data_IF_383265325073
#
_entry.id   IF_383265325073
#
_cell.length_a   1.000
_cell.length_b   1.000
_cell.length_c   1.000
_cell.angle_alpha   90.00
_cell.angle_beta   90.00
_cell.angle_gamma   90.00
#
_symmetry.space_group_name_H-M   'P 1'
#
loop_
_entity.id
_entity.type
_entity.pdbx_description
1 polymer ?
#
# COMPACT_ATOMS: atom_id res chain seq x y z
N UNK A 1 -12.18 -15.83 3.68
CA UNK A 1 -12.00 -15.75 5.42
C UNK A 1 -13.02 -15.33 6.13
N UNK A 2 -14.15 -16.12 6.28
CA UNK A 2 -15.64 -15.63 6.72
C UNK A 2 -15.03 -15.33 8.27
N UNK A 3 -15.58 -14.19 8.51
CA UNK A 3 -15.36 -13.57 10.13
C UNK A 3 -16.27 -13.84 11.31
N UNK A 4 -15.47 -15.30 11.67
CA UNK A 4 -15.97 -16.01 12.68
C UNK A 4 -15.72 -15.53 14.07
N UNK A 5 -16.41 -15.11 14.72
CA UNK A 5 -16.06 -14.45 15.99
C UNK A 5 -15.23 -14.65 17.13
N UNK A 6 -14.79 -13.58 17.33
CA UNK A 6 -13.39 -13.94 18.35
C UNK A 6 -11.97 -13.23 17.90
N UNK A 7 -11.80 -12.30 18.57
CA UNK A 7 -10.73 -11.51 18.45
C UNK A 7 -9.78 -11.84 19.21
N UNK A 8 -8.61 -12.77 19.54
CA UNK A 8 -7.86 -13.45 20.50
C UNK A 8 -6.58 -12.00 20.58
N UNK A 9 -6.20 -12.11 21.48
CA UNK A 9 -5.32 -10.85 21.28
C UNK A 9 -3.77 -11.78 20.90
N UNK A 10 -2.96 -10.31 20.41
CA UNK A 10 -1.78 -10.66 19.63
C UNK A 10 -0.77 -11.19 20.55
N UNK A 11 -0.83 -12.79 20.75
CA UNK A 11 0.20 -13.49 21.14
C UNK A 11 0.85 -14.39 20.02
N UNK A 12 1.65 -14.41 19.70
CA UNK A 12 2.74 -15.11 19.15
C UNK A 12 2.67 -15.94 17.96
N UNK A 13 2.55 -15.32 16.87
CA UNK A 13 3.04 -16.47 15.56
C UNK A 13 2.02 -17.35 14.89
N UNK A 14 0.67 -16.98 15.24
CA UNK A 14 0.00 -17.85 14.17
C UNK A 14 -0.10 -17.71 13.06
N UNK A 15 0.95 -18.76 11.82
CA UNK A 15 0.38 -18.57 10.47
C UNK A 15 -1.09 -18.12 10.20
N UNK A 16 -1.26 -17.85 8.95
CA UNK A 16 -2.77 -17.75 8.42
C UNK A 16 -3.23 -19.36 8.48
N UNK A 17 -4.96 -19.25 8.79
CA UNK A 17 -5.32 -20.57 8.09
C UNK A 17 -4.94 -21.43 7.08
N UNK A 18 -5.00 -22.97 6.93
CA UNK A 18 -4.74 -23.31 5.72
C UNK A 18 -5.47 -23.16 4.88
N UNK A 19 -5.49 -22.85 3.97
CA UNK A 19 -6.25 -22.54 2.76
C UNK A 19 -6.56 -20.94 2.68
N UNK A 20 -6.42 -20.18 3.38
CA UNK A 20 -6.66 -18.73 3.63
C UNK A 20 -5.64 -18.33 1.78
N UNK A 21 -6.19 -17.30 1.07
CA UNK A 21 -5.49 -16.46 0.06
C UNK A 21 -5.72 -15.22 0.11
N UNK A 22 -4.51 -14.53 -0.34
CA UNK A 22 -4.10 -12.98 -0.22
C UNK A 22 -3.90 -12.89 -1.52
N UNK A 23 -4.51 -11.47 -1.88
CA UNK A 23 -4.29 -11.13 -3.07
C UNK A 23 -2.98 -9.70 -2.93
N UNK A 24 -2.38 -9.57 -3.72
CA UNK A 24 -1.59 -8.75 -3.27
C UNK A 24 -0.98 -7.85 -4.93
N UNK A 25 -1.55 -6.48 -4.35
CA UNK A 25 -1.29 -5.54 -6.08
C UNK A 25 0.35 -4.78 -5.62
N UNK A 26 0.76 -4.99 -6.92
CA UNK A 26 2.36 -4.39 -6.74
C UNK A 26 1.79 -3.08 -7.42
N UNK A 27 2.21 -1.86 -7.72
CA UNK A 27 1.77 -0.61 -7.74
C UNK A 27 3.11 -0.15 -7.91
N UNK A 28 3.67 0.77 -8.86
CA UNK A 28 5.02 1.33 -8.96
C UNK A 28 4.47 2.57 -8.86
N UNK A 29 5.00 3.34 -8.13
CA UNK A 29 5.46 4.84 -7.80
C UNK A 29 4.90 5.87 -9.13
N UNK A 30 4.34 6.95 -8.94
CA UNK A 30 3.79 7.93 -10.09
C UNK A 30 4.95 8.65 -10.84
N UNK A 31 4.60 9.01 -11.97
CA UNK A 31 5.76 9.32 -13.00
C UNK A 31 6.31 11.01 -11.96
N UNK A 32 7.66 11.21 -12.32
CA UNK A 32 8.72 12.39 -11.77
C UNK A 32 9.47 12.74 -12.51
N UNK A 33 9.78 13.96 -12.68
CA UNK A 33 10.68 14.89 -13.46
C UNK A 33 12.42 14.19 -13.17
N UNK A 34 12.41 14.24 -12.09
CA UNK A 34 14.06 13.63 -11.26
C UNK A 34 13.96 12.47 -10.69
N UNK A 35 15.65 12.00 -10.10
CA UNK A 35 15.29 10.86 -9.30
C UNK A 35 15.19 10.75 -7.94
N UNK A 36 14.94 12.20 -7.32
CA UNK A 36 14.91 12.61 -6.04
C UNK A 36 13.35 13.38 -5.75
N UNK A 37 12.34 13.72 -6.82
CA UNK A 37 11.47 14.36 -6.44
C UNK A 37 10.65 13.60 -6.09
N UNK A 38 9.26 14.22 -5.67
CA UNK A 38 8.17 13.96 -4.96
C UNK A 38 7.22 13.61 -7.03
N UNK A 39 5.97 13.10 -6.40
CA UNK A 39 5.49 12.95 -8.05
C UNK A 39 5.13 14.35 -8.87
N UNK A 40 5.26 14.49 -9.96
CA UNK A 40 5.06 15.99 -11.24
C UNK A 40 3.77 15.36 -11.31
N UNK A 41 3.39 16.97 -12.01
CA UNK A 41 1.76 17.13 -12.20
C UNK A 41 1.14 15.89 -12.82
N UNK A 42 1.60 15.14 -13.63
CA UNK A 42 1.04 13.62 -14.53
C UNK A 42 1.24 12.99 -13.95
N UNK A 43 2.24 12.75 -13.17
CA UNK A 43 1.41 11.80 -11.62
C UNK A 43 0.87 11.56 -10.87
N UNK A 44 0.55 13.11 -10.15
CA UNK A 44 -0.86 12.95 -9.35
C UNK A 44 -2.18 13.31 -10.04
N UNK A 45 -2.08 13.65 -11.37
CA UNK A 45 -3.72 13.25 -11.90
C UNK A 45 -3.54 11.39 -12.23
N UNK A 46 -2.55 10.65 -12.49
CA UNK A 46 -3.07 9.17 -12.71
C UNK A 46 -2.84 8.79 -11.20
N UNK A 47 -2.17 8.84 -10.30
CA UNK A 47 -3.12 8.43 -8.97
C UNK A 47 -4.39 8.72 -8.83
N UNK A 48 -4.80 9.62 -9.43
CA UNK A 48 -6.36 9.87 -9.02
C UNK A 48 -7.34 8.80 -9.88
N UNK A 49 -6.37 8.12 -10.72
CA UNK A 49 -7.42 7.33 -11.41
C UNK A 49 -7.29 5.92 -10.65
N UNK A 50 -6.11 5.69 -9.76
CA UNK A 50 -6.17 4.23 -9.39
C UNK A 50 -6.97 4.29 -7.85
N UNK A 51 -7.80 5.27 -7.10
CA UNK A 51 -8.59 5.01 -6.74
C UNK A 51 -9.78 4.77 -7.06
N UNK A 52 -10.34 4.82 -8.32
CA UNK A 52 -11.49 4.11 -9.23
C UNK A 52 -11.00 2.77 -9.30
N UNK A 53 -9.58 1.73 -10.07
CA UNK A 53 -9.91 0.78 -10.11
C UNK A 53 -10.08 -0.34 -9.38
N UNK A 54 -9.89 0.90 -7.83
CA UNK A 54 -10.36 -0.48 -6.84
C UNK A 54 -12.07 -0.25 -5.86
N UNK A 55 -12.52 0.91 -6.15
CA UNK A 55 -13.69 1.58 -5.29
C UNK A 55 -14.40 1.52 -6.10
N UNK A 56 -15.04 1.40 -7.51
CA UNK A 56 -16.15 1.62 -8.18
C UNK A 56 -16.86 0.29 -8.24
N UNK A 57 -18.08 0.47 -8.87
CA UNK A 57 -18.98 -0.74 -8.79
C UNK A 57 -18.35 -2.20 -10.23
N UNK A 58 -17.36 -1.58 -10.85
CA UNK A 58 -16.88 -1.91 -12.31
C UNK A 58 -15.57 -1.59 -11.81
N UNK A 59 -15.02 -2.21 -10.58
CA UNK A 59 -13.67 -1.80 -10.56
C UNK A 59 -12.87 -2.71 -11.02
N UNK A 60 -11.47 -2.73 -11.35
CA UNK A 60 -11.08 -4.05 -11.93
C UNK A 60 -10.47 -4.72 -11.07
N UNK A 61 -10.07 -4.28 -9.75
CA UNK A 61 -9.47 -5.29 -9.13
C UNK A 61 -10.15 -5.01 -7.35
N UNK A 62 -9.89 -6.38 -6.67
CA UNK A 62 -10.45 -6.03 -5.30
C UNK A 62 -10.35 -4.91 -4.34
N UNK A 63 -10.75 -4.65 -4.04
CA UNK A 63 -10.61 -3.61 -2.72
C UNK A 63 -9.86 -3.80 -1.90
N UNK A 64 -8.41 -3.25 -1.49
CA UNK A 64 -7.70 -3.59 -0.72
C UNK A 64 -7.78 -3.15 0.74
N UNK A 65 -7.50 -4.20 1.96
CA UNK A 65 -7.58 -4.28 3.12
C UNK A 65 -6.57 -2.92 3.79
N UNK A 66 -5.70 -3.32 3.10
CA UNK A 66 -3.95 -2.78 3.82
C UNK A 66 -3.25 -2.04 2.58
N UNK A 67 -2.49 -1.17 2.73
CA UNK A 67 -1.64 -0.29 2.23
C UNK A 67 -0.35 -0.05 2.68
N UNK A 68 0.22 -0.55 1.31
CA UNK A 68 1.76 -0.27 2.18
C UNK A 68 2.54 0.24 0.84
N UNK A 69 3.72 1.40 1.28
CA UNK A 69 4.32 2.40 1.22
C UNK A 69 5.76 1.39 1.03
N UNK A 70 6.65 0.99 0.17
CA UNK A 70 8.26 0.35 0.87
C UNK A 70 8.59 1.37 -0.51
N UNK A 71 10.15 2.08 -0.48
CA UNK A 71 10.69 2.04 -0.88
C UNK A 71 11.99 1.24 -0.73
N UNK A 72 13.11 1.19 -1.83
CA UNK A 72 14.68 0.28 -1.67
C UNK A 72 15.08 0.98 -0.92
N UNK A 73 15.51 1.95 -0.60
CA UNK A 73 15.89 3.05 0.60
C UNK A 73 14.86 4.05 1.10
N UNK A 74 14.63 3.89 2.19
CA UNK A 74 13.65 5.29 2.48
C UNK A 74 14.57 6.28 2.90
N UNK A 75 14.28 7.05 2.14
CA UNK A 75 14.88 8.61 1.87
C UNK A 75 13.75 9.77 2.49
N UNK A 76 14.25 10.35 3.59
CA UNK A 76 13.15 11.24 4.04
C UNK A 76 12.73 12.64 3.51
N UNK A 77 12.58 12.69 1.90
CA UNK A 77 12.65 13.60 1.46
C UNK A 77 11.88 12.93 -0.41
N UNK A 78 12.35 11.75 -0.12
CA UNK A 78 11.15 10.75 -1.04
C UNK A 78 9.85 10.32 -0.27
N UNK A 79 8.79 11.12 -1.47
CA UNK A 79 7.57 10.49 -0.80
C UNK A 79 6.76 9.75 -1.48
N UNK A 80 7.16 9.49 -2.96
CA UNK A 80 6.49 8.94 -3.88
C UNK A 80 5.76 7.91 -3.92
N UNK A 81 6.30 7.11 -3.60
CA UNK A 81 4.96 5.74 -2.86
C UNK A 81 4.12 6.25 -1.81
N UNK A 82 4.50 7.16 -1.40
CA UNK A 82 2.89 7.56 -0.08
C UNK A 82 1.99 8.22 -0.76
N UNK A 83 2.65 9.50 -1.68
CA UNK A 83 1.43 10.08 -2.86
C UNK A 83 1.38 9.00 -3.59
N UNK A 84 1.61 8.06 -4.32
CA UNK A 84 0.67 7.70 -5.19
C UNK A 84 -0.13 6.44 -4.43
N UNK A 85 -0.01 6.30 -3.00
CA UNK A 85 -1.60 5.47 -2.80
C UNK A 85 -2.35 6.55 -1.77
N UNK A 86 -2.15 7.96 -1.82
CA UNK A 86 -2.85 8.67 -0.50
C UNK A 86 -3.73 9.00 -1.47
N UNK A 87 -4.49 8.94 -2.43
CA UNK A 87 -6.04 9.12 -2.78
C UNK A 87 -6.84 8.36 -2.83
N UNK A 88 -6.33 6.96 -3.25
CA UNK A 88 -6.74 5.70 -2.81
C UNK A 88 -6.65 5.29 -1.17
N UNK A 89 -6.32 5.96 -0.36
CA UNK A 89 -6.20 5.58 1.17
C UNK A 89 -7.04 6.38 1.75
N UNK A 90 -7.06 7.59 1.14
CA UNK A 90 -8.16 9.06 1.94
C UNK A 90 -9.80 7.90 1.33
N UNK A 91 -10.17 7.88 0.13
CA UNK A 91 -11.11 7.06 -0.17
C UNK A 91 -11.74 5.79 0.83
N UNK A 92 -10.18 4.99 0.70
CA UNK A 92 -10.81 3.29 1.48
C UNK A 92 -11.04 4.11 3.13
N UNK A 93 -10.30 5.28 4.04
CA UNK A 93 -10.23 5.39 5.15
C UNK A 93 -9.12 4.49 5.78
N UNK A 94 -8.00 4.04 4.62
CA UNK A 94 -6.88 3.30 5.26
C UNK A 94 -5.85 3.90 5.22
N UNK A 95 -4.97 3.68 6.71
CA UNK A 95 -3.97 4.18 6.64
C UNK A 95 -2.44 3.77 5.47
N UNK A 96 -1.71 4.47 5.50
CA UNK A 96 -0.48 4.11 4.15
C UNK A 96 0.35 4.00 5.29
N UNK A 97 0.64 2.37 5.16
CA UNK A 97 1.74 1.85 6.45
C UNK A 97 2.92 1.94 5.58
N UNK A 98 4.03 2.40 6.30
CA UNK A 98 5.21 2.97 5.50
C UNK A 98 6.70 1.88 5.73
N UNK A 99 7.30 0.77 4.99
CA UNK A 99 8.10 0.23 5.82
C UNK A 99 9.42 0.78 5.46
N UNK A 100 9.70 1.17 6.91
CA UNK A 100 11.38 1.39 7.17
C UNK A 100 12.03 0.35 7.46
N UNK A 101 13.05 -0.13 6.47
CA UNK A 101 14.09 -1.05 6.83
C UNK A 101 14.87 -0.74 7.82
N UNK A 102 14.25 -1.05 9.41
CA UNK A 102 15.52 -1.62 10.23
C UNK A 102 16.61 -1.90 9.84
N UNK A 103 17.82 -1.51 10.16
CA UNK A 103 18.65 -2.23 9.46
C UNK A 103 18.69 -3.67 9.95
N UNK A 104 18.66 -4.66 9.44
CA UNK A 104 18.95 -6.31 9.59
C UNK A 104 20.53 -5.95 9.55
N UNK A 105 21.06 -5.96 10.74
CA UNK A 105 22.51 -6.06 11.20
C UNK A 105 23.21 -7.34 10.61
N UNK A 106 23.83 -6.63 9.51
CA UNK A 106 24.88 -7.86 9.03
C UNK A 106 25.29 -9.41 9.51
N UNK A 107 25.03 -9.93 9.48
CA UNK A 107 25.37 -11.25 9.82
C UNK A 107 26.60 -11.79 9.15
#
# INVERSE_FOLDING_TARGET
CEHSAGVPEPSQGVGAPEGCKATVYVIRHCEKDGEVSACNEVGRERNLLIEKLFTESDGQFITPSELYAKAPEPKKWVTREVETLKPLASTLGLPVIQYQKHDRGEL
#
